data_IF_779540700919
#
_entry.id   IF_779540700919
#
_cell.length_a   1.000
_cell.length_b   1.000
_cell.length_c   1.000
_cell.angle_alpha   90.00
_cell.angle_beta   90.00
_cell.angle_gamma   90.00
#
_symmetry.space_group_name_H-M   'P 1'
#
loop_
_entity.id
_entity.type
_entity.pdbx_description
1 polymer ?
#
# COMPACT_ATOMS: atom_id res chain seq x y z
N UNK A 1 5.15 1.55 3.89
CA UNK A 1 5.52 3.03 3.62
C UNK A 1 5.82 4.02 5.38
N UNK A 2 7.10 4.69 5.51
CA UNK A 2 7.24 5.41 7.05
C UNK A 2 6.82 6.61 6.95
N UNK A 3 6.17 7.03 8.08
CA UNK A 3 5.58 8.76 8.59
C UNK A 3 6.13 9.02 9.23
N UNK A 4 6.93 9.97 9.48
CA UNK A 4 8.02 10.67 10.53
C UNK A 4 6.72 11.34 11.48
N UNK A 5 7.01 10.80 12.80
CA UNK A 5 6.13 11.88 13.68
C UNK A 5 6.47 12.96 14.14
N UNK A 6 5.99 14.71 13.94
CA UNK A 6 6.84 15.86 14.47
C UNK A 6 7.62 15.80 15.98
N UNK A 7 7.50 14.61 16.85
CA UNK A 7 8.53 14.02 17.98
C UNK A 7 9.97 13.55 17.40
N UNK A 8 10.30 13.22 16.09
CA UNK A 8 11.19 12.95 15.71
C UNK A 8 10.98 10.99 15.61
N UNK A 9 10.40 10.65 16.03
CA UNK A 9 10.15 9.14 16.26
C UNK A 9 9.41 8.43 14.70
N UNK A 10 9.29 7.72 14.21
CA UNK A 10 9.06 7.14 12.76
C UNK A 10 8.07 5.84 13.30
N UNK A 11 7.12 6.51 12.48
CA UNK A 11 5.78 5.70 12.57
C UNK A 11 5.45 4.80 11.37
N UNK A 12 5.01 3.85 10.88
CA UNK A 12 5.04 2.82 10.11
C UNK A 12 3.30 2.79 10.21
N UNK A 13 2.56 3.05 9.22
CA UNK A 13 1.47 2.75 8.85
C UNK A 13 1.55 1.49 7.99
N UNK A 14 0.44 0.33 8.35
CA UNK A 14 0.43 -0.91 7.25
C UNK A 14 -0.80 -0.29 6.28
N UNK A 15 -0.52 -0.80 4.70
CA UNK A 15 -1.56 -0.26 3.98
C UNK A 15 -3.04 -1.85 4.23
N UNK A 16 -4.07 -1.29 3.92
CA UNK A 16 -4.93 -2.37 3.85
C UNK A 16 -6.00 -2.26 2.27
N UNK A 17 -4.62 -1.95 1.23
CA UNK A 17 -4.78 -2.37 -0.19
C UNK A 17 -5.90 -1.37 -0.85
N UNK A 18 -6.57 -0.61 0.29
CA UNK A 18 -7.40 1.12 -0.39
C UNK A 18 -6.41 2.00 -1.26
N UNK A 19 -6.72 2.38 -2.37
CA UNK A 19 -5.55 3.21 -3.21
C UNK A 19 -7.01 4.49 -3.46
N UNK A 20 -6.67 5.86 -3.65
CA UNK A 20 -7.00 6.85 -4.42
C UNK A 20 -5.73 6.70 -5.50
N UNK A 21 -5.75 7.05 -6.34
CA UNK A 21 -4.35 6.98 -7.58
C UNK A 21 -4.69 8.14 -8.85
N UNK A 22 -3.61 8.50 -8.44
CA UNK A 22 -3.84 9.61 -9.62
C UNK A 22 -2.74 9.09 -10.87
N UNK A 23 -2.82 10.09 -11.97
CA UNK A 23 -2.38 10.04 -12.99
C UNK A 23 -0.64 9.71 -13.09
N UNK A 24 0.04 10.05 -12.46
CA UNK A 24 1.32 10.32 -11.80
C UNK A 24 1.58 8.88 -11.19
N UNK A 25 0.82 7.91 -10.76
CA UNK A 25 0.91 6.36 -10.71
C UNK A 25 1.41 5.97 -11.77
N UNK A 26 0.11 6.05 -12.76
CA UNK A 26 0.31 5.32 -14.03
C UNK A 26 1.94 5.94 -14.78
N UNK A 27 1.81 6.65 -14.63
CA UNK A 27 3.08 6.97 -15.29
C UNK A 27 4.26 6.72 -14.82
N UNK A 28 4.52 6.48 -13.75
CA UNK A 28 5.41 5.91 -12.85
C UNK A 28 5.43 4.09 -13.50
N UNK A 29 4.45 3.31 -13.20
CA UNK A 29 4.14 2.10 -13.51
C UNK A 29 4.37 1.85 -14.96
N UNK A 30 4.16 2.55 -15.89
CA UNK A 30 4.66 2.98 -17.35
C UNK A 30 5.96 2.58 -17.53
N UNK A 31 6.71 3.60 -17.09
CA UNK A 31 8.16 3.90 -16.93
C UNK A 31 8.68 2.76 -16.69
N UNK A 32 8.18 2.02 -15.68
CA UNK A 32 8.60 0.15 -15.14
C UNK A 32 8.86 -0.34 -16.40
N UNK A 33 7.95 -0.32 -16.67
CA UNK A 33 7.24 -1.28 -17.92
C UNK A 33 8.36 -1.22 -18.94
N UNK A 34 8.56 -0.17 -19.45
CA UNK A 34 9.31 0.42 -20.92
C UNK A 34 10.78 0.12 -20.39
N UNK A 35 11.69 0.75 -18.89
CA UNK A 35 12.37 0.15 -18.77
C UNK A 35 13.03 -1.01 -18.47
N UNK A 36 12.40 -2.13 -18.47
CA UNK A 36 12.39 -3.19 -18.24
C UNK A 36 12.88 -3.80 -19.17
N UNK A 37 13.53 -4.09 -20.00
CA UNK A 37 14.19 -4.82 -21.31
C UNK A 37 14.01 -5.97 -21.48
N UNK A 38 13.80 -6.82 -20.41
CA UNK A 38 14.02 -8.10 -19.97
C UNK A 38 12.94 -8.58 -19.26
N UNK A 39 12.05 -8.82 -19.51
CA UNK A 39 10.73 -9.41 -19.18
C UNK A 39 10.87 -10.85 -18.64
N UNK A 40 11.43 -11.03 -17.36
CA UNK A 40 11.57 -12.61 -17.29
C UNK A 40 9.89 -13.06 -16.90
N UNK A 41 9.84 -14.12 -17.23
CA UNK A 41 8.67 -14.83 -16.82
C UNK A 41 8.12 -15.07 -15.22
N UNK A 42 7.00 -14.70 -14.98
CA UNK A 42 6.59 -14.83 -13.73
C UNK A 42 6.82 -12.70 -12.98
N UNK A 43 7.71 -12.03 -13.36
CA UNK A 43 7.91 -10.74 -12.97
C UNK A 43 6.82 -9.81 -12.97
N UNK A 44 5.96 -9.69 -11.62
CA UNK A 44 4.97 -8.66 -11.89
C UNK A 44 5.94 -7.58 -11.53
N UNK A 45 4.78 -6.37 -11.65
CA UNK A 45 5.19 -4.82 -12.04
C UNK A 45 4.24 -4.48 -10.39
N UNK A 46 5.18 -4.30 -9.53
CA UNK A 46 4.68 -3.71 -8.13
C UNK A 46 3.90 -2.39 -8.19
N UNK A 47 2.68 -2.28 -7.76
CA UNK A 47 2.72 -1.06 -7.28
C UNK A 47 3.20 -0.28 -6.31
N UNK A 48 3.53 -1.23 -4.94
CA UNK A 48 4.34 -1.00 -4.64
C UNK A 48 5.19 0.22 -4.58
N UNK A 49 6.34 -0.07 -5.46
CA UNK A 49 7.55 0.85 -5.74
C UNK A 49 7.09 1.92 -6.77
N UNK A 50 5.93 2.00 -7.61
CA UNK A 50 5.51 2.85 -8.43
C UNK A 50 4.93 3.83 -7.11
N UNK A 51 4.24 3.75 -6.13
CA UNK A 51 3.60 4.46 -4.87
C UNK A 51 4.78 5.16 -4.23
N UNK A 52 5.69 5.03 -3.55
CA UNK A 52 6.69 4.92 -3.23
C UNK A 52 7.39 6.31 -4.02
N UNK A 53 7.73 6.43 -5.22
CA UNK A 53 8.50 6.95 -6.34
C UNK A 53 7.37 8.19 -6.38
N UNK A 54 6.35 8.04 -6.32
CA UNK A 54 4.63 9.13 -6.64
C UNK A 54 5.33 10.36 -4.79
N UNK A 55 5.28 9.15 -3.83
CA UNK A 55 5.20 9.64 -2.94
C UNK A 55 6.46 10.28 -2.42
N UNK A 56 7.57 10.09 -3.00
CA UNK A 56 8.81 11.00 -3.27
C UNK A 56 8.71 12.38 -3.64
N UNK A 57 8.00 11.93 -5.32
CA UNK A 57 7.83 13.13 -6.29
C UNK A 57 6.82 14.29 -5.85
N UNK A 58 5.93 13.58 -5.76
CA UNK A 58 4.64 14.69 -5.40
C UNK A 58 3.88 14.84 -4.41
N UNK A 59 4.43 13.66 -3.38
CA UNK A 59 3.98 13.10 -1.71
C UNK A 59 2.45 12.41 -1.85
N UNK A 60 2.12 12.09 -0.75
CA UNK A 60 1.22 10.88 -0.28
C UNK A 60 0.57 11.33 1.13
N UNK A 61 -0.68 11.46 1.05
CA UNK A 61 -1.57 11.45 1.69
C UNK A 61 -2.23 9.95 2.03
N UNK A 62 -1.97 9.75 3.73
CA UNK A 62 -2.45 8.74 4.73
C UNK A 62 -3.93 9.15 5.20
N UNK A 63 -5.01 8.34 4.86
CA UNK A 63 -6.31 8.38 5.34
C UNK A 63 -6.07 7.22 6.54
N UNK A 64 -5.92 7.60 7.11
CA UNK A 64 -6.47 6.20 8.62
C UNK A 64 -8.12 6.81 9.52
N UNK A 65 -8.71 5.43 8.90
CA UNK A 65 -10.01 5.42 8.73
C UNK A 65 -10.29 4.80 10.61
N UNK A 66 -11.98 5.38 11.25
CA UNK A 66 -11.78 5.51 12.65
C UNK A 66 -13.03 3.95 12.57
N UNK A 67 -12.11 3.03 13.34
CA UNK A 67 -12.41 1.41 13.36
C UNK A 67 -11.01 0.71 13.82
N UNK A 68 -11.60 -0.74 13.46
CA UNK A 68 -10.52 -1.76 13.51
C UNK A 68 -10.09 -2.52 12.59
N UNK A 69 -9.22 -2.59 12.16
CA UNK A 69 -9.06 -3.67 10.90
C UNK A 69 -8.56 -5.08 11.85
N UNK A 70 -9.31 -5.96 10.29
CA UNK A 70 -9.11 -7.37 10.61
C UNK A 70 -8.10 -8.11 9.30
N UNK A 71 -7.60 -9.08 9.16
CA UNK A 71 -7.25 -9.31 8.30
C UNK A 71 -7.56 -10.73 8.03
N UNK A 72 -7.99 -11.41 7.47
CA UNK A 72 -8.80 -12.85 7.26
C UNK A 72 -7.69 -13.71 5.99
N UNK A 73 -6.48 -13.47 6.15
CA UNK A 73 -5.57 -14.14 5.43
C UNK A 73 -4.76 -15.38 6.77
N UNK A 74 -5.20 -14.27 7.76
CA UNK A 74 -4.88 -15.87 8.55
C UNK A 74 -5.75 -16.20 9.83
N UNK A 75 -5.81 -17.64 10.08
CA UNK A 75 -6.66 -18.24 10.56
C UNK A 75 -6.88 -18.04 12.01
N UNK A 76 -6.16 -17.70 12.78
CA UNK A 76 -6.69 -16.76 14.11
C UNK A 76 -7.54 -15.42 13.97
N UNK A 77 -7.25 -14.71 12.82
CA UNK A 77 -7.60 -13.16 12.46
C UNK A 77 -9.29 -13.28 12.09
N UNK A 78 -8.85 -14.49 10.97
CA UNK A 78 -9.78 -14.85 10.16
C UNK A 78 -11.35 -15.00 11.27
N UNK A 79 -10.74 -15.90 12.10
CA UNK A 79 -12.05 -16.72 13.15
C UNK A 79 -12.26 -15.34 14.22
N UNK A 80 -11.23 -14.26 14.44
CA UNK A 80 -11.52 -12.64 15.38
C UNK A 80 -12.74 -11.90 14.12
N UNK A 81 -12.24 -12.43 13.30
CA UNK A 81 -13.14 -11.53 12.36
C UNK A 81 -14.67 -11.60 11.99
N UNK A 82 -14.96 -13.34 12.06
CA UNK A 82 -15.96 -13.72 12.09
C UNK A 82 -16.90 -13.51 13.48
N UNK A 83 -16.06 -13.14 14.63
CA UNK A 83 -16.57 -12.99 15.63
C UNK A 83 -17.26 -11.44 15.51
N UNK A 84 -16.29 -10.87 14.96
CA UNK A 84 -17.41 -9.56 15.73
C UNK A 84 -18.11 -9.05 14.50
N UNK A 85 -18.56 -9.74 13.41
CA UNK A 85 -19.95 -9.79 12.42
C UNK A 85 -20.58 -10.76 12.61
N UNK A 86 -20.24 -11.75 13.20
CA UNK A 86 -21.87 -12.59 13.88
C UNK A 86 -22.26 -12.28 15.36
N UNK A 87 -23.26 -11.57 15.18
CA UNK A 87 -24.19 -10.94 15.79
C UNK A 87 -25.59 -11.50 15.72
#
# INVERSE_FOLDING_TARGET
MGVRSRQGKQKYYATFGQYVLTQEVFSELEKQIVLDRRPSEGKEYGLTAALDTVREKYGMYAFLPDGKSYDIGLPDAYRETMWAYCL
#
